data_IF_330138772165
#
_entry.id   IF_330138772165
#
_cell.length_a   1.000
_cell.length_b   1.000
_cell.length_c   1.000
_cell.angle_alpha   90.00
_cell.angle_beta   90.00
_cell.angle_gamma   90.00
#
_symmetry.space_group_name_H-M   'P 1'
#
loop_
_entity.id
_entity.type
_entity.pdbx_description
1 polymer ?
#
# COMPACT_ATOMS: atom_id res chain seq x y z
N UNK A 1 -3.33 -23.62 -14.18
CA UNK A 1 -3.73 -22.24 -13.27
C UNK A 1 -3.34 -22.83 -11.48
N UNK A 2 -2.78 -22.15 -11.01
CA UNK A 2 -2.24 -22.13 -9.99
C UNK A 2 -3.00 -21.16 -8.74
N UNK A 3 -3.43 -22.02 -7.86
CA UNK A 3 -4.22 -21.32 -6.67
C UNK A 3 -3.50 -21.60 -5.15
N UNK A 4 -3.02 -20.58 -4.42
CA UNK A 4 -2.25 -20.30 -3.23
C UNK A 4 -3.63 -20.22 -2.41
N UNK A 5 -3.39 -20.85 -1.09
CA UNK A 5 -3.96 -21.03 -0.06
C UNK A 5 -3.18 -20.85 1.32
N UNK A 6 -3.52 -19.31 2.27
CA UNK A 6 -3.02 -19.22 3.20
C UNK A 6 -3.55 -18.98 3.86
N UNK A 7 -3.61 -19.75 5.10
CA UNK A 7 -4.00 -19.67 6.49
C UNK A 7 -2.94 -19.44 7.35
N UNK A 8 -2.99 -17.77 8.36
CA UNK A 8 -2.48 -17.27 9.10
C UNK A 8 -2.91 -18.08 10.41
N UNK A 9 -2.11 -18.11 11.22
CA UNK A 9 -2.16 -18.22 12.82
C UNK A 9 -3.02 -16.94 13.53
N UNK A 10 -4.32 -17.40 14.24
CA UNK A 10 -5.10 -16.73 14.97
C UNK A 10 -4.21 -14.96 15.69
N UNK A 11 -3.43 -15.56 15.56
CA UNK A 11 -2.30 -14.29 16.07
C UNK A 11 -1.95 -13.00 15.43
N UNK A 12 -2.01 -13.25 13.76
CA UNK A 12 -1.90 -12.39 12.85
C UNK A 12 -3.17 -11.66 13.03
N UNK A 13 -4.31 -11.92 13.32
CA UNK A 13 -5.44 -11.42 12.98
C UNK A 13 -5.68 -10.67 14.58
N UNK A 14 -6.27 -9.38 14.18
CA UNK A 14 -6.60 -8.29 15.18
C UNK A 14 -7.50 -9.28 16.23
N UNK A 15 -7.28 -9.64 17.67
CA UNK A 15 -7.94 -10.52 18.58
C UNK A 15 -9.27 -8.74 19.11
N UNK A 16 -10.49 -9.08 18.31
CA UNK A 16 -11.21 -7.65 18.48
C UNK A 16 -11.16 -7.74 20.16
N UNK A 17 -10.54 -6.66 20.84
CA UNK A 17 -10.66 -6.32 22.03
C UNK A 17 -12.11 -5.93 22.63
N UNK A 18 -12.21 -7.35 23.41
CA UNK A 18 -13.84 -7.32 24.10
C UNK A 18 -14.20 -5.76 24.24
N UNK A 19 -14.56 -4.86 23.86
CA UNK A 19 -15.36 -4.04 24.65
C UNK A 19 -16.78 -4.52 24.27
N UNK A 20 -17.29 -4.67 25.49
CA UNK A 20 -18.14 -5.41 25.99
C UNK A 20 -19.10 -3.93 26.29
N UNK A 21 -19.36 -3.93 25.05
CA UNK A 21 -20.93 -2.55 25.17
C UNK A 21 -21.94 -3.91 24.73
N UNK A 22 -22.86 -3.93 26.25
CA UNK A 22 -23.82 -4.48 26.44
C UNK A 22 -25.19 -3.78 25.48
N UNK A 23 -25.32 -4.31 24.01
CA UNK A 23 -26.75 -3.77 23.95
C UNK A 23 -26.46 -4.08 22.32
N UNK A 24 -25.38 -4.49 21.07
CA UNK A 24 -25.84 -5.14 20.11
C UNK A 24 -25.90 -6.86 20.16
N UNK A 25 -26.92 -6.99 19.78
CA UNK A 25 -27.58 -8.08 18.72
C UNK A 25 -26.08 -9.16 18.49
N UNK A 26 -26.34 -10.15 18.48
CA UNK A 26 -25.18 -11.37 18.08
C UNK A 26 -25.35 -10.81 16.07
N UNK A 27 -25.33 -9.75 15.82
CA UNK A 27 -24.86 -9.83 13.90
C UNK A 27 -23.73 -10.73 13.83
N UNK A 28 -24.02 -11.89 14.37
CA UNK A 28 -22.27 -12.76 12.94
C UNK A 28 -21.51 -11.71 12.62
N UNK A 29 -20.66 -11.02 12.30
CA UNK A 29 -19.73 -10.03 11.34
C UNK A 29 -19.38 -11.20 10.53
N UNK A 30 -20.41 -11.31 9.36
CA UNK A 30 -19.85 -12.45 8.29
C UNK A 30 -18.89 -12.10 7.90
N UNK A 31 -18.04 -12.95 8.15
CA UNK A 31 -16.20 -12.59 7.09
C UNK A 31 -17.07 -12.74 5.84
N UNK A 32 -17.21 -11.80 4.44
CA UNK A 32 -17.34 -11.99 3.38
C UNK A 32 -15.88 -11.76 2.54
N UNK A 33 -15.87 -12.91 1.68
CA UNK A 33 -15.01 -12.98 0.42
C UNK A 33 -15.49 -12.02 -0.57
N UNK A 34 -15.07 -10.72 -0.71
CA UNK A 34 -14.33 -9.68 -1.59
C UNK A 34 -13.59 -9.90 -2.54
N UNK A 35 -13.76 -9.40 -3.59
CA UNK A 35 -12.60 -9.62 -4.84
C UNK A 35 -11.57 -8.33 -4.75
N UNK A 36 -10.14 -7.89 -4.58
CA UNK A 36 -9.77 -6.90 -4.19
C UNK A 36 -8.73 -7.02 -5.19
N UNK A 37 -8.05 -7.81 -6.06
CA UNK A 37 -8.04 -7.56 -7.26
C UNK A 37 -7.65 -8.67 -8.08
N UNK A 38 -8.13 -8.33 -9.86
CA UNK A 38 -8.36 -9.08 -10.73
C UNK A 38 -7.35 -8.21 -11.69
N UNK A 39 -6.53 -9.08 -12.40
CA UNK A 39 -5.88 -9.13 -13.66
C UNK A 39 -6.92 -8.59 -14.90
N UNK A 40 -7.65 -9.20 -15.17
CA UNK A 40 -8.49 -8.67 -15.98
C UNK A 40 -9.06 -7.09 -16.45
N UNK A 41 -9.37 -6.76 -15.14
CA UNK A 41 -9.77 -5.16 -14.67
C UNK A 41 -8.42 -4.20 -14.52
N UNK A 42 -7.94 -4.94 -13.72
CA UNK A 42 -6.25 -3.85 -13.40
C UNK A 42 -5.08 -4.03 -13.84
N UNK A 43 -5.21 -5.35 -14.98
CA UNK A 43 -4.10 -5.35 -15.48
C UNK A 43 -2.90 -5.90 -14.82
N UNK A 44 -1.77 -6.81 -15.35
CA UNK A 44 -0.83 -7.72 -14.80
C UNK A 44 0.57 -6.28 -14.06
N UNK A 45 0.33 -6.00 -13.06
CA UNK A 45 1.59 -4.43 -12.74
C UNK A 45 1.73 -4.68 -11.33
N UNK A 46 2.55 -4.94 -10.81
CA UNK A 46 2.94 -4.90 -9.47
C UNK A 46 3.01 -3.62 -8.71
N UNK A 47 2.95 -2.38 -9.04
CA UNK A 47 3.03 -1.17 -8.75
C UNK A 47 1.08 -1.38 -8.50
N UNK A 48 0.43 -1.80 -9.59
CA UNK A 48 -1.14 -1.83 -9.64
C UNK A 48 -1.50 -3.18 -8.60
N UNK A 49 -0.81 -4.01 -8.38
CA UNK A 49 -1.32 -5.13 -7.36
C UNK A 49 -0.78 -4.89 -6.22
N UNK A 50 0.50 -3.93 -5.78
CA UNK A 50 0.45 -3.23 -4.13
C UNK A 50 -0.14 -2.30 -4.03
N UNK A 51 -0.65 -1.18 -4.80
CA UNK A 51 -1.73 -0.16 -4.54
C UNK A 51 -3.03 -0.74 -4.51
N UNK A 52 -3.46 -2.17 -4.76
CA UNK A 52 -4.71 -2.55 -4.21
C UNK A 52 -5.09 -3.47 -3.55
N UNK A 53 -4.17 -4.48 -3.35
CA UNK A 53 -3.66 -4.91 -2.03
C UNK A 53 -3.18 -5.15 -1.09
N UNK A 54 -2.07 -4.36 -1.04
CA UNK A 54 -1.59 -3.81 0.29
C UNK A 54 -2.28 -2.71 0.89
N UNK A 55 -2.63 -2.51 2.32
CA UNK A 55 -3.00 -1.97 3.25
C UNK A 55 -4.81 -2.13 3.44
N UNK A 56 -5.36 -3.06 2.78
CA UNK A 56 -6.65 -3.92 3.01
C UNK A 56 -6.71 -3.99 4.55
N UNK A 57 -7.60 -3.74 5.23
CA UNK A 57 -8.00 -3.72 6.57
C UNK A 57 -8.27 -4.68 7.07
N UNK A 58 -7.44 -5.94 6.54
CA UNK A 58 -6.99 -6.91 7.00
C UNK A 58 -5.89 -7.79 7.02
N UNK A 59 -4.91 -8.86 7.75
CA UNK A 59 -4.06 -9.15 7.81
C UNK A 59 -3.02 -9.17 6.85
N UNK A 60 -2.33 -8.31 6.15
CA UNK A 60 -1.41 -8.38 4.74
C UNK A 60 -0.07 -9.24 5.22
N UNK A 61 0.69 -10.13 5.01
CA UNK A 61 1.86 -10.47 5.39
C UNK A 61 2.73 -10.58 4.38
N UNK A 62 3.69 -9.43 4.49
CA UNK A 62 4.96 -9.17 3.28
C UNK A 62 6.28 -9.17 4.20
N UNK A 63 7.15 -9.59 3.94
CA UNK A 63 8.51 -9.61 4.87
C UNK A 63 9.86 -10.46 3.93
N UNK A 64 10.87 -9.78 4.56
CA UNK A 64 12.34 -10.87 3.86
C UNK A 64 12.33 -11.88 4.67
N UNK A 65 11.22 -12.67 5.40
CA UNK A 65 11.65 -13.90 6.02
C UNK A 65 10.21 -14.64 5.41
N UNK A 66 10.18 -15.84 5.29
CA UNK A 66 8.86 -16.86 4.64
C UNK A 66 8.14 -16.83 6.28
N UNK A 67 6.89 -16.71 5.47
CA UNK A 67 5.77 -17.28 6.64
C UNK A 67 4.54 -18.16 5.58
N UNK A 68 3.65 -18.28 6.59
CA UNK A 68 2.57 -19.22 6.56
C UNK A 68 2.34 -20.26 7.61
N UNK A 69 1.19 -20.92 8.19
CA UNK A 69 1.08 -21.41 9.51
C UNK A 69 0.97 -23.08 8.39
N UNK A 70 1.23 -24.18 9.78
CA UNK A 70 0.77 -25.52 9.23
C UNK A 70 -0.19 -25.97 7.87
N UNK A 71 -1.36 -25.36 8.31
CA UNK A 71 -2.51 -25.19 7.08
C UNK A 71 -2.14 -24.49 6.10
N UNK A 72 -0.63 -23.98 5.64
CA UNK A 72 -0.50 -22.94 4.10
C UNK A 72 -0.45 -24.55 2.97
N UNK A 73 -1.50 -24.26 2.42
CA UNK A 73 -1.22 -25.21 1.27
C UNK A 73 -1.33 -24.23 -0.02
N UNK A 74 -0.43 -24.81 -1.48
CA UNK A 74 -0.99 -24.78 -2.30
C UNK A 74 -0.75 -25.47 -3.88
N UNK A 75 -1.81 -25.50 -4.31
CA UNK A 75 -3.10 -26.41 -5.31
C UNK A 75 -2.03 -25.70 -6.82
N UNK A 76 -1.92 -26.74 -7.33
CA UNK A 76 -1.74 -26.81 -8.95
C UNK A 76 -2.60 -27.48 -9.55
N UNK A 77 -3.80 -26.68 -10.72
CA UNK A 77 -5.05 -27.40 -10.97
C UNK A 77 -5.13 -27.74 -12.14
N UNK A 78 -3.96 -27.81 -13.17
CA UNK A 78 -4.03 -27.98 -14.29
C UNK A 78 -2.03 -27.77 -15.00
N UNK A 79 -1.73 -28.79 -15.04
CA UNK A 79 -2.55 -30.11 -16.09
C UNK A 79 -2.84 -31.17 -15.07
N UNK A 80 -1.67 -31.21 -14.11
CA UNK A 80 -2.42 -32.56 -12.58
C UNK A 80 -2.31 -31.47 -11.79
N UNK A 81 -3.60 -31.88 -10.99
CA UNK A 81 -3.95 -31.36 -9.71
C UNK A 81 -3.17 -31.76 -8.39
N UNK A 82 -2.21 -30.94 -8.30
CA UNK A 82 -1.17 -31.21 -7.12
C UNK A 82 -1.17 -30.30 -5.97
N UNK A 83 -1.31 -30.67 -5.03
CA UNK A 83 -1.12 -30.05 -4.11
C UNK A 83 0.31 -30.28 -2.59
N UNK A 84 0.65 -29.12 -2.26
CA UNK A 84 2.15 -29.02 -1.13
C UNK A 84 1.49 -28.28 -0.45
N UNK A 85 2.09 -28.52 1.06
CA UNK A 85 1.94 -28.19 2.01
C UNK A 85 3.37 -28.50 3.38
N UNK A 86 3.32 -27.03 3.50
CA UNK A 86 4.16 -26.84 4.64
C UNK A 86 3.67 -25.60 5.58
N UNK A 87 4.83 -25.18 6.53
CA UNK A 87 4.48 -24.38 7.95
C UNK A 87 6.10 -23.16 6.61
N UNK A 88 5.79 -21.95 7.15
CA UNK A 88 6.68 -21.30 6.31
C UNK A 88 6.99 -21.15 5.19
N UNK A 89 6.47 -21.40 4.36
CA UNK A 89 5.73 -22.02 3.01
C UNK A 89 6.49 -20.80 2.31
N UNK A 90 5.40 -19.44 2.35
CA UNK A 90 5.54 -18.52 1.62
C UNK A 90 6.60 -17.67 1.61
N UNK A 91 7.50 -16.67 0.74
CA UNK A 91 7.82 -15.96 0.50
C UNK A 91 6.93 -14.32 -0.43
N UNK A 92 6.88 -13.36 0.34
CA UNK A 92 6.03 -12.46 0.04
C UNK A 92 7.11 -11.19 -0.17
N UNK A 93 7.66 -10.17 -0.82
CA UNK A 93 8.74 -9.53 -0.76
C UNK A 93 8.11 -8.12 -2.33
N UNK A 94 7.63 -7.69 -1.94
CA UNK A 94 7.43 -6.29 -3.04
C UNK A 94 7.74 -5.22 -2.48
N UNK A 95 8.64 -5.02 -1.24
CA UNK A 95 8.56 -3.20 -1.29
C UNK A 95 10.28 -3.19 -0.81
N UNK A 96 10.59 -4.08 0.01
CA UNK A 96 12.17 -4.40 0.17
C UNK A 96 13.09 -4.35 -0.38
N UNK A 97 13.42 -3.56 -0.88
CA UNK A 97 15.05 -3.02 -1.59
C UNK A 97 16.29 -4.30 -1.59
N UNK A 98 16.43 -4.21 -0.44
CA UNK A 98 17.45 -5.20 0.34
C UNK A 98 17.38 -6.74 0.47
N UNK A 99 16.27 -7.33 0.13
CA UNK A 99 15.86 -8.43 0.46
C UNK A 99 15.71 -8.81 -1.53
N UNK A 100 15.48 -10.22 -1.77
CA UNK A 100 15.05 -10.70 -2.61
C UNK A 100 13.57 -10.39 -3.55
N UNK A 101 13.26 -10.35 -4.48
CA UNK A 101 11.85 -9.22 -4.99
C UNK A 101 10.82 -10.31 -5.48
N UNK A 102 9.86 -10.91 -5.06
CA UNK A 102 8.48 -11.51 -5.88
C UNK A 102 8.00 -12.40 -4.79
N UNK A 103 6.82 -13.58 -5.62
CA UNK A 103 6.29 -14.42 -4.51
C UNK A 103 6.69 -15.74 -4.94
N UNK A 104 7.37 -16.19 -3.76
CA UNK A 104 7.63 -17.73 -3.82
C UNK A 104 7.13 -18.32 -2.95
N UNK A 105 6.31 -20.30 -3.65
CA UNK A 105 5.73 -20.48 -2.51
C UNK A 105 6.84 -22.23 -2.52
N UNK A 106 7.58 -22.48 -1.34
CA UNK A 106 8.80 -22.80 -1.43
C UNK A 106 9.97 -22.87 -2.54
N UNK A 107 9.94 -24.40 -3.49
CA UNK A 107 10.64 -23.74 -4.56
C UNK A 107 9.82 -24.50 -5.53
N UNK A 108 8.68 -24.58 -5.63
CA UNK A 108 8.00 -25.07 -6.49
C UNK A 108 6.95 -24.27 -7.32
N UNK A 109 6.96 -22.49 -6.68
CA UNK A 109 6.16 -21.79 -7.75
C UNK A 109 7.06 -20.42 -7.44
N UNK A 110 7.47 -19.56 -7.98
CA UNK A 110 8.37 -18.83 -8.03
C UNK A 110 7.78 -17.71 -9.16
N UNK A 111 7.14 -16.22 -8.94
CA UNK A 111 6.89 -15.19 -9.53
C UNK A 111 7.89 -14.23 -9.18
N UNK A 112 8.37 -13.98 -10.46
CA UNK A 112 9.41 -13.03 -10.87
C UNK A 112 9.20 -11.56 -10.12
N UNK A 113 9.49 -10.11 -10.06
CA UNK A 113 9.55 -8.78 -9.93
C UNK A 113 8.83 -8.36 -10.90
N UNK A 114 8.83 -8.46 -12.33
CA UNK A 114 8.12 -8.19 -13.49
C UNK A 114 6.67 -8.67 -14.04
N UNK A 115 6.52 -10.10 -12.59
CA UNK A 115 5.33 -11.18 -12.85
C UNK A 115 5.25 -11.45 -14.19
N UNK A 116 6.52 -11.40 -15.14
CA UNK A 116 6.28 -11.92 -16.97
C UNK A 116 6.04 -13.25 -17.17
N UNK A 117 6.30 -14.26 -15.99
CA UNK A 117 5.99 -15.24 -15.88
C UNK A 117 4.04 -15.90 -15.64
N UNK A 118 3.29 -14.51 -15.21
CA UNK A 118 2.25 -14.62 -14.57
C UNK A 118 1.01 -14.22 -15.91
N UNK A 119 0.15 -15.30 -16.16
CA UNK A 119 -0.94 -15.08 -17.21
C UNK A 119 -2.07 -14.02 -16.33
N UNK A 120 -2.87 -14.50 -15.24
CA UNK A 120 -3.62 -14.28 -14.61
C UNK A 120 -3.55 -14.15 -12.87
N UNK A 121 -3.64 -13.18 -12.08
CA UNK A 121 -3.87 -12.64 -11.05
C UNK A 121 -5.44 -12.51 -10.32
N UNK A 122 -6.05 -13.33 -9.71
CA UNK A 122 -6.88 -12.73 -8.62
C UNK A 122 -6.42 -13.14 -7.04
N UNK A 123 -6.56 -11.69 -6.85
CA UNK A 123 -6.80 -11.58 -5.01
C UNK A 123 -8.01 -11.68 -4.26
N UNK A 124 -8.33 -12.42 -3.42
CA UNK A 124 -9.48 -12.26 -2.30
C UNK A 124 -9.37 -12.07 -1.28
N UNK A 125 -9.90 -11.16 -0.77
CA UNK A 125 -9.92 -10.98 0.79
C UNK A 125 -10.98 -11.49 1.66
N UNK A 126 -10.30 -11.75 3.03
CA UNK A 126 -11.44 -12.22 4.06
C UNK A 126 -11.82 -10.80 4.77
N UNK A 127 -12.34 -10.48 5.08
CA UNK A 127 -12.60 -9.38 5.98
C UNK A 127 -14.40 -8.58 6.13
N UNK A 128 -14.81 -7.60 7.04
CA UNK A 128 -16.30 -7.26 7.12
C UNK A 128 -16.65 -6.67 5.65
N UNK A 129 -17.71 -6.72 5.57
CA UNK A 129 -18.49 -6.17 3.96
C UNK A 129 -18.25 -4.74 4.06
N UNK A 130 -17.74 -4.02 4.70
CA UNK A 130 -17.51 -2.64 4.52
C UNK A 130 -16.40 -2.21 4.75
N UNK A 131 -15.11 -3.38 4.28
CA UNK A 131 -13.92 -2.92 5.01
C UNK A 131 -13.11 -2.47 3.99
N UNK A 132 -13.61 -3.08 2.72
CA UNK A 132 -13.19 -2.46 1.02
C UNK A 132 -13.73 -1.27 0.88
N UNK A 133 -15.32 -0.38 1.56
CA UNK A 133 -15.53 0.54 0.74
C UNK A 133 -14.95 1.79 1.85
N UNK A 134 -14.80 1.17 3.14
CA UNK A 134 -14.13 2.04 4.29
C UNK A 134 -12.46 2.42 3.92
N UNK A 135 -11.57 1.47 2.99
CA UNK A 135 -10.01 1.89 2.20
C UNK A 135 -10.47 2.45 1.67
N UNK A 136 -11.58 2.49 0.40
CA UNK A 136 -11.57 3.59 -0.85
C UNK A 136 -11.91 4.84 -0.28
N UNK A 137 -12.80 4.94 0.44
CA UNK A 137 -13.23 6.42 1.26
C UNK A 137 -11.73 6.91 1.78
N UNK A 138 -10.71 6.08 2.52
CA UNK A 138 -9.84 6.67 3.34
C UNK A 138 -8.93 7.10 2.32
N UNK A 139 -8.43 6.17 1.08
CA UNK A 139 -7.38 6.16 0.01
C UNK A 139 -7.95 7.37 -0.83
N UNK A 140 -9.33 7.83 -1.33
CA UNK A 140 -9.47 9.42 -1.38
C UNK A 140 -9.20 10.00 -0.44
N UNK A 141 -9.47 10.38 0.60
CA UNK A 141 -9.26 11.45 1.41
C UNK A 141 -7.56 11.35 1.83
N UNK A 142 -6.35 10.07 1.97
CA UNK A 142 -5.16 10.39 1.73
C UNK A 142 -4.86 11.82 0.93
N UNK A 143 -4.83 10.83 -0.49
CA UNK A 143 -4.89 11.61 -1.04
C UNK A 143 -5.43 13.08 -1.79
N UNK A 144 -7.09 12.93 -1.05
CA UNK A 144 -6.91 15.05 -1.18
C UNK A 144 -5.86 15.74 -0.05
N UNK A 145 -5.81 14.97 1.27
CA UNK A 145 -4.26 15.55 1.97
C UNK A 145 -3.15 15.84 1.44
N UNK A 146 -2.92 14.81 1.02
CA UNK A 146 -1.52 14.60 -0.11
C UNK A 146 -1.59 15.86 -1.26
N UNK A 147 -2.67 15.87 -1.55
CA UNK A 147 -2.87 17.06 -2.98
C UNK A 147 -2.76 18.27 -2.11
N UNK A 148 -3.27 18.75 -1.13
CA UNK A 148 -3.62 19.69 -0.18
C UNK A 148 -1.91 19.99 0.32
N UNK A 149 -1.23 19.31 1.12
CA UNK A 149 0.22 19.18 1.27
C UNK A 149 0.97 19.46 0.36
N UNK A 150 0.92 18.62 -0.91
CA UNK A 150 1.81 19.37 -2.03
C UNK A 150 1.08 20.78 -2.89
N UNK A 151 -0.16 21.50 -2.21
CA UNK A 151 -0.54 22.75 -2.41
C UNK A 151 -0.14 23.87 -1.64
N UNK A 152 0.38 23.17 -0.33
CA UNK A 152 1.74 24.64 0.07
C UNK A 152 2.88 24.77 -0.04
N UNK A 153 2.68 25.78 -0.18
CA UNK A 153 4.08 26.68 -0.95
C UNK A 153 5.19 26.23 -0.36
N UNK A 154 6.16 25.80 -1.49
CA UNK A 154 7.64 25.52 -0.43
C UNK A 154 8.40 26.67 -0.49
N UNK A 155 8.34 26.61 0.80
CA UNK A 155 9.38 27.60 1.89
C UNK A 155 10.28 28.40 0.41
N UNK A 156 10.51 29.48 -0.08
CA UNK A 156 10.39 29.49 -1.48
C UNK A 156 9.89 30.81 -2.13
N UNK A 157 8.61 31.49 -2.07
CA UNK A 157 8.30 32.72 -1.85
C UNK A 157 8.99 33.33 -1.28
N UNK A 158 9.87 33.72 -1.66
CA UNK A 158 11.73 34.68 -0.86
C UNK A 158 10.90 35.52 -0.46
N UNK A 159 9.98 36.85 -0.91
CA UNK A 159 9.37 37.42 -1.05
C UNK A 159 8.79 37.84 0.67
N UNK A 160 7.70 36.51 1.45
CA UNK A 160 7.21 36.74 2.84
C UNK A 160 8.11 36.23 3.46
N UNK A 161 9.94 35.40 3.40
CA UNK A 161 10.05 35.32 4.59
C UNK A 161 10.72 36.01 5.44
N UNK A 162 10.39 36.34 6.92
CA UNK A 162 10.26 37.08 7.74
C UNK A 162 12.16 37.51 7.65
N UNK A 163 13.02 36.83 7.50
CA UNK A 163 14.26 36.90 7.37
C UNK A 163 14.52 38.08 6.03
N UNK A 164 13.76 37.94 4.85
CA UNK A 164 14.33 39.26 4.24
C UNK A 164 13.83 40.26 4.97
N UNK A 165 12.86 40.63 5.69
CA UNK A 165 12.39 41.40 6.37
C UNK A 165 13.40 41.98 7.45
N UNK A 166 14.03 41.31 8.03
CA UNK A 166 15.34 41.19 9.17
C UNK A 166 16.75 42.05 7.96
N UNK A 167 16.66 41.56 7.06
CA UNK A 167 17.71 41.83 5.93
C UNK A 167 17.81 42.92 5.47
N UNK A 168 15.83 43.60 4.83
CA UNK A 168 15.85 44.99 4.47
C UNK A 168 16.25 46.03 5.83
N UNK A 169 15.73 45.64 6.92
CA UNK A 169 16.02 46.46 8.25
C UNK A 169 17.54 47.04 8.46
N UNK A 170 18.27 45.47 7.98
CA UNK A 170 19.64 45.85 8.07
C UNK A 170 20.27 46.21 7.17
N UNK A 171 19.44 47.01 6.06
CA UNK A 171 20.16 47.50 4.94
C UNK A 171 20.57 47.11 3.97
N UNK A 172 20.30 45.54 3.72
CA UNK A 172 20.54 44.85 2.16
C UNK A 172 19.47 44.94 1.89
N UNK A 173 19.90 45.77 0.41
CA UNK A 173 19.07 45.80 -0.88
C UNK A 173 19.22 44.49 -1.97
N UNK A 174 18.31 43.91 -2.35
CA UNK A 174 18.14 42.55 -3.34
C UNK A 174 18.19 42.93 -4.54
N UNK A 175 18.36 42.08 -5.34
CA UNK A 175 19.28 42.45 -6.89
C UNK A 175 18.14 43.06 -7.86
N UNK A 176 16.58 42.33 -7.15
CA UNK A 176 15.38 43.11 -8.50
C UNK A 176 15.12 43.96 -8.13
N UNK A 177 15.02 44.90 -6.78
CA UNK A 177 14.80 45.89 -6.37
C UNK A 177 15.88 47.16 -6.59
N UNK A 178 16.92 47.02 -6.87
CA UNK A 178 18.31 47.60 -7.49
C UNK A 178 17.88 48.10 -8.99
N UNK A 179 17.66 46.55 -9.76
CA UNK A 179 17.18 46.71 -11.08
C UNK A 179 15.99 48.07 -11.30
N UNK A 180 14.72 48.17 -10.81
CA UNK A 180 13.67 49.25 -10.90
C UNK A 180 14.06 50.51 -10.35
N UNK A 181 15.10 50.42 -9.25
CA UNK A 181 15.22 51.93 -8.88
C UNK A 181 16.65 52.06 -9.70
N UNK A 182 17.29 51.60 -10.23
CA UNK A 182 18.07 51.98 -11.36
C UNK A 182 17.31 52.29 -12.50
N UNK A 183 16.28 51.70 -12.48
CA UNK A 183 14.83 51.60 -14.04
C UNK A 183 14.57 53.35 -13.84
N UNK A 184 13.85 53.60 -12.32
CA UNK A 184 13.52 54.67 -12.42
C UNK A 184 14.12 56.14 -12.31
N UNK A 185 14.96 55.40 -11.54
CA UNK A 185 16.37 56.86 -11.38
C UNK A 185 16.63 57.08 -12.88
N UNK A 186 16.83 56.39 -14.07
CA UNK A 186 16.62 56.88 -15.84
C UNK A 186 15.49 57.51 -16.37
N UNK A 187 14.18 58.04 -15.66
CA UNK A 187 13.59 58.52 -16.18
C UNK A 187 13.28 60.55 -15.41
#
# INVERSE_FOLDING_TARGET
>A
MWYIQCCLPSKYFATESSKKDSNSSPSSTAKQWTPLYSSATHGISVNRFETNVFDYRGPTVHGSSRFGGSETMLFQLSPKLNRWEASSSIYCNFKIRSAAFGLSFQDVMKIDKDMGNVGAIEVWGCAASNALEDQQKLRVWQNQQAEKNKKVPLPGNWDDNPDKTILEMAGFQFSDERKRMDLESRQ
#
